data_IF_769077449730
#
_entry.id   IF_769077449730
#
_cell.length_a   1.000
_cell.length_b   1.000
_cell.length_c   1.000
_cell.angle_alpha   90.00
_cell.angle_beta   90.00
_cell.angle_gamma   90.00
#
_symmetry.space_group_name_H-M   'P 1'
#
loop_
_entity.id
_entity.type
_entity.pdbx_description
1 polymer ?
#
# COMPACT_ATOMS: atom_id res chain seq x y z
N UNK A 1 40.83 -41.89 57.51
CA UNK A 1 40.89 -42.15 56.21
C UNK A 1 41.06 -41.99 55.20
N UNK A 2 41.38 -40.13 54.63
CA UNK A 2 41.89 -39.11 53.68
C UNK A 2 43.37 -39.17 54.14
N UNK A 3 44.15 -39.85 53.64
CA UNK A 3 45.84 -39.44 53.71
C UNK A 3 46.29 -38.55 53.02
N UNK A 4 46.77 -37.20 52.91
CA UNK A 4 47.01 -36.24 52.13
C UNK A 4 48.07 -36.69 50.88
N UNK A 5 48.26 -38.40 50.92
CA UNK A 5 49.01 -38.83 49.92
C UNK A 5 48.19 -39.55 49.20
N UNK A 6 47.24 -39.86 48.84
CA UNK A 6 46.11 -40.36 48.39
C UNK A 6 45.47 -39.68 46.84
N UNK A 7 45.68 -40.18 45.82
CA UNK A 7 44.93 -39.72 44.61
C UNK A 7 43.44 -39.87 44.81
N UNK A 8 42.70 -38.88 44.34
CA UNK A 8 41.00 -38.94 44.62
C UNK A 8 40.75 -38.89 43.18
N UNK A 9 40.15 -39.73 42.62
CA UNK A 9 38.88 -39.53 41.16
C UNK A 9 37.60 -39.09 41.54
N UNK A 10 37.16 -37.69 40.91
CA UNK A 10 35.57 -37.56 40.55
C UNK A 10 35.40 -37.93 39.67
N UNK A 11 34.31 -38.69 39.88
CA UNK A 11 33.54 -38.86 38.64
C UNK A 11 32.48 -37.68 38.52
N UNK A 12 32.28 -37.41 37.05
CA UNK A 12 31.16 -36.43 37.21
C UNK A 12 30.75 -36.91 35.57
N UNK A 13 29.15 -36.29 35.27
CA UNK A 13 28.74 -36.22 34.14
C UNK A 13 29.19 -34.81 33.29
N UNK A 14 29.37 -35.37 32.30
CA UNK A 14 29.68 -33.73 31.62
C UNK A 14 28.66 -32.99 30.85
N UNK A 15 27.23 -34.06 31.13
CA UNK A 15 26.05 -32.98 30.68
C UNK A 15 25.82 -32.02 31.16
N UNK A 16 26.13 -31.95 32.22
CA UNK A 16 26.20 -30.72 32.94
C UNK A 16 27.25 -29.62 32.83
N UNK A 17 26.49 -28.14 32.18
CA UNK A 17 27.80 -27.20 32.13
C UNK A 17 29.32 -26.99 33.03
N UNK A 18 28.44 -26.44 34.83
CA UNK A 18 28.87 -26.18 35.34
C UNK A 18 29.30 -27.88 36.31
N UNK A 19 29.28 -29.00 36.06
CA UNK A 19 29.04 -30.23 36.77
C UNK A 19 30.51 -30.66 37.31
N UNK A 20 31.68 -29.96 36.34
CA UNK A 20 32.92 -30.10 36.53
C UNK A 20 33.06 -29.63 38.05
N UNK A 21 33.31 -28.32 37.99
CA UNK A 21 33.36 -27.51 39.19
C UNK A 21 32.98 -27.48 40.27
N UNK A 22 31.57 -28.00 40.17
CA UNK A 22 30.42 -28.19 41.19
C UNK A 22 30.72 -29.59 41.86
N UNK A 23 31.27 -30.99 41.41
CA UNK A 23 31.69 -31.65 41.90
C UNK A 23 33.36 -31.86 42.69
N UNK A 24 34.10 -30.78 41.99
CA UNK A 24 35.10 -30.37 42.51
C UNK A 24 34.65 -29.73 43.79
N UNK A 25 33.90 -28.68 43.73
CA UNK A 25 33.48 -27.88 45.48
C UNK A 25 33.44 -28.52 46.02
N UNK A 26 32.17 -30.04 45.98
CA UNK A 26 31.63 -30.91 46.94
C UNK A 26 32.82 -31.58 47.37
N UNK A 27 33.66 -32.36 46.91
CA UNK A 27 35.02 -32.88 46.99
C UNK A 27 35.69 -32.27 47.93
N UNK A 28 36.22 -31.15 47.50
CA UNK A 28 36.83 -30.11 48.47
C UNK A 28 35.95 -29.79 50.26
N UNK A 29 34.67 -29.79 49.94
CA UNK A 29 33.71 -29.60 50.88
C UNK A 29 33.99 -31.13 52.11
N UNK A 30 33.86 -32.10 50.82
CA UNK A 30 34.30 -33.47 51.87
C UNK A 30 35.36 -33.71 52.55
N UNK A 31 36.72 -33.03 51.60
CA UNK A 31 37.99 -33.05 52.53
C UNK A 31 38.71 -32.41 53.82
N UNK A 32 37.60 -31.22 53.36
CA UNK A 32 37.73 -29.87 55.03
C UNK A 32 37.00 -30.87 56.01
N UNK A 33 35.65 -31.39 55.46
CA UNK A 33 35.33 -31.91 56.64
C UNK A 33 35.76 -33.16 57.21
N UNK A 34 36.44 -34.12 56.24
CA UNK A 34 37.32 -35.27 56.51
C UNK A 34 38.40 -34.96 57.57
N UNK A 35 39.44 -33.84 57.37
CA UNK A 35 40.81 -33.31 57.92
C UNK A 35 40.43 -32.85 59.57
N UNK A 36 39.29 -32.53 59.28
CA UNK A 36 38.60 -31.04 60.72
C UNK A 36 38.20 -32.53 61.66
N UNK A 37 37.48 -33.34 61.15
CA UNK A 37 36.97 -34.83 62.25
C UNK A 37 38.25 -35.31 62.66
N UNK A 38 39.38 -35.51 61.85
CA UNK A 38 40.48 -36.24 62.19
C UNK A 38 41.45 -35.54 63.55
N UNK A 39 41.30 -34.08 63.55
CA UNK A 39 41.93 -33.03 64.28
C UNK A 39 41.66 -32.43 65.39
N UNK A 40 39.82 -32.44 65.90
CA UNK A 40 39.17 -32.29 67.16
C UNK A 40 37.59 -33.09 66.33
N UNK A 41 37.42 -34.08 67.74
CA UNK A 41 35.49 -34.44 67.61
C UNK A 41 34.74 -33.73 67.75
N UNK A 42 34.85 -32.74 68.46
CA UNK A 42 33.96 -31.48 69.29
C UNK A 42 33.76 -30.58 68.43
N UNK A 43 33.63 -30.69 67.09
CA UNK A 43 33.83 -29.58 66.40
C UNK A 43 32.42 -29.50 64.89
N UNK A 44 31.51 -28.47 64.86
CA UNK A 44 29.86 -28.73 64.51
C UNK A 44 30.53 -28.70 63.18
N UNK A 45 30.88 -29.84 62.28
CA UNK A 45 30.64 -30.21 60.87
C UNK A 45 29.82 -29.12 59.79
N UNK A 46 28.90 -28.94 60.57
CA UNK A 46 27.76 -28.01 59.60
C UNK A 46 28.17 -26.69 59.60
N UNK A 47 29.10 -25.71 60.12
CA UNK A 47 29.62 -24.96 60.43
C UNK A 47 30.88 -23.88 59.39
N UNK A 48 31.31 -25.47 58.61
CA UNK A 48 32.75 -25.41 57.99
C UNK A 48 32.49 -25.86 56.48
N UNK A 49 31.96 -24.39 55.46
CA UNK A 49 31.79 -24.75 53.91
C UNK A 49 32.56 -23.91 53.27
N UNK A 50 33.32 -24.01 52.42
CA UNK A 50 33.51 -23.48 51.19
C UNK A 50 32.50 -23.56 50.43
N UNK A 51 31.89 -22.52 49.53
CA UNK A 51 31.26 -21.90 48.68
C UNK A 51 32.31 -21.45 47.63
N UNK A 52 31.94 -22.21 45.77
CA UNK A 52 32.96 -21.98 44.63
C UNK A 52 31.53 -20.91 44.12
N UNK A 53 31.68 -19.70 43.92
CA UNK A 53 30.85 -18.90 42.94
C UNK A 53 31.55 -18.64 41.56
N UNK A 54 30.77 -19.25 40.65
CA UNK A 54 31.16 -18.99 39.39
C UNK A 54 30.96 -17.46 38.53
N UNK A 55 31.48 -16.60 38.73
CA UNK A 55 30.83 -15.11 38.21
C UNK A 55 31.55 -14.90 36.61
N UNK A 56 30.94 -14.38 36.40
CA UNK A 56 31.79 -14.09 34.58
C UNK A 56 32.41 -12.59 34.83
N UNK A 57 33.26 -12.36 34.24
CA UNK A 57 33.83 -11.25 34.08
C UNK A 57 33.52 -9.73 33.10
N UNK A 58 33.48 -8.66 33.48
CA UNK A 58 32.92 -8.12 32.84
C UNK A 58 32.79 -8.34 31.20
N UNK A 59 32.43 -7.94 30.31
CA UNK A 59 32.28 -8.38 29.05
C UNK A 59 33.52 -7.38 27.97
N UNK A 60 34.48 -7.91 27.22
CA UNK A 60 35.36 -7.21 26.46
C UNK A 60 34.59 -6.58 25.13
N UNK A 61 35.21 -5.50 24.66
CA UNK A 61 34.92 -4.54 24.00
C UNK A 61 34.47 -5.39 22.35
N UNK A 62 35.44 -6.73 22.34
CA UNK A 62 35.11 -7.47 21.49
C UNK A 62 33.76 -8.40 21.59
N UNK A 63 33.66 -8.73 22.63
CA UNK A 63 32.28 -9.56 23.12
C UNK A 63 31.21 -9.00 22.76
N UNK A 64 31.27 -7.54 23.21
CA UNK A 64 30.00 -6.23 23.18
C UNK A 64 29.69 -6.56 21.43
N UNK A 65 31.03 -6.14 20.95
CA UNK A 65 30.86 -5.62 19.52
C UNK A 65 30.16 -7.00 18.59
N UNK A 66 30.50 -8.27 18.83
CA UNK A 66 29.68 -9.40 18.69
C UNK A 66 28.22 -9.78 19.30
N UNK A 67 27.84 -9.35 20.30
CA UNK A 67 26.44 -9.77 20.67
C UNK A 67 25.93 -8.41 20.24
N UNK A 68 26.38 -6.97 19.64
CA UNK A 68 25.88 -5.75 18.83
C UNK A 68 25.64 -6.98 17.96
N UNK A 69 26.74 -7.40 17.00
CA UNK A 69 26.22 -8.09 15.51
C UNK A 69 24.94 -9.17 15.47
N UNK A 70 25.08 -10.13 16.29
CA UNK A 70 23.73 -11.10 16.47
C UNK A 70 22.52 -10.18 16.54
N UNK A 71 22.50 -9.05 17.48
CA UNK A 71 21.75 -8.75 18.15
C UNK A 71 20.78 -7.81 16.59
N UNK A 72 21.44 -7.12 16.01
CA UNK A 72 21.18 -6.29 15.05
C UNK A 72 21.19 -7.57 13.30
N UNK A 73 21.75 -8.59 13.91
CA UNK A 73 21.12 -9.69 12.96
C UNK A 73 19.53 -9.85 13.05
N UNK A 74 19.27 -10.47 14.19
CA UNK A 74 17.75 -10.76 14.16
C UNK A 74 16.93 -9.55 14.61
N UNK A 75 17.64 -8.29 14.26
CA UNK A 75 16.27 -7.29 14.38
C UNK A 75 15.82 -6.98 12.89
N UNK A 76 17.12 -7.31 11.67
CA UNK A 76 17.06 -7.18 10.34
C UNK A 76 16.28 -8.30 10.28
N UNK A 77 16.40 -9.60 10.65
CA UNK A 77 15.33 -9.96 9.93
C UNK A 77 14.04 -10.26 10.39
N UNK A 78 13.44 -8.88 11.75
CA UNK A 78 12.29 -8.58 12.44
C UNK A 78 11.55 -8.39 11.30
N UNK A 79 12.72 -6.66 11.25
CA UNK A 79 12.25 -5.75 9.80
C UNK A 79 11.77 -6.21 8.83
N UNK A 80 12.42 -7.67 8.18
CA UNK A 80 12.50 -8.53 6.68
C UNK A 80 10.51 -8.68 6.65
N UNK A 81 10.60 -9.41 8.06
CA UNK A 81 9.39 -9.91 8.42
C UNK A 81 7.61 -9.10 8.16
N UNK A 82 8.15 -8.04 8.70
CA UNK A 82 7.29 -6.77 8.72
C UNK A 82 7.05 -6.04 7.56
N UNK A 83 8.11 -6.15 7.02
CA UNK A 83 7.79 -5.53 5.35
C UNK A 83 7.35 -6.94 4.52
N UNK A 84 7.51 -8.21 4.65
CA UNK A 84 6.60 -8.98 4.26
C UNK A 84 5.64 -9.14 4.39
N UNK A 85 5.03 -8.96 5.82
CA UNK A 85 3.59 -9.09 6.63
C UNK A 85 2.54 -8.05 5.65
N UNK A 86 3.67 -6.65 5.90
CA UNK A 86 2.57 -5.17 5.11
C UNK A 86 2.80 -4.95 3.48
N UNK A 87 3.72 -5.66 2.80
CA UNK A 87 3.10 -5.81 1.59
C UNK A 87 1.87 -6.09 0.96
N UNK A 88 1.30 -7.53 1.44
CA UNK A 88 0.18 -7.74 0.76
C UNK A 88 -1.26 -7.13 1.34
N UNK A 89 -0.83 -6.03 2.66
CA UNK A 89 -2.30 -5.58 2.74
C UNK A 89 -2.96 -4.68 1.98
N UNK A 90 -2.17 -3.64 1.80
CA UNK A 90 -2.51 -2.65 0.15
C UNK A 90 -2.29 -3.01 -0.75
N UNK A 91 -1.79 -4.25 -1.37
CA UNK A 91 -2.35 -5.29 -2.53
C UNK A 91 -3.46 -5.53 -2.40
N UNK A 92 -3.92 -6.24 -1.35
CA UNK A 92 -5.50 -6.38 -1.25
C UNK A 92 -6.64 -5.51 -1.44
N UNK A 93 -6.53 -4.35 -1.04
CA UNK A 93 -7.38 -3.18 -1.65
C UNK A 93 -7.54 -2.36 -3.01
N UNK A 94 -6.44 -3.51 -3.81
CA UNK A 94 -6.17 -3.08 -4.97
C UNK A 94 -7.21 -4.46 -5.81
N UNK A 95 -7.89 -5.26 -5.27
CA UNK A 95 -8.54 -6.49 -5.73
C UNK A 95 -9.63 -5.50 -6.42
N UNK A 96 -10.32 -5.05 -5.19
CA UNK A 96 -11.58 -4.51 -5.28
C UNK A 96 -11.91 -3.63 -6.47
N UNK A 97 -10.96 -2.46 -6.50
CA UNK A 97 -10.51 -1.61 -6.99
C UNK A 97 -10.97 -2.11 -9.08
N UNK A 98 -9.92 -3.11 -8.88
CA UNK A 98 -9.85 -3.81 -10.49
C UNK A 98 -11.13 -4.54 -10.92
N UNK A 99 -11.65 -4.99 -9.93
CA UNK A 99 -12.77 -5.70 -9.92
C UNK A 99 -13.76 -4.80 -10.17
N UNK A 100 -13.86 -3.71 -9.83
CA UNK A 100 -14.85 -2.19 -10.28
C UNK A 100 -14.88 -1.86 -11.08
N UNK A 101 -13.83 -1.39 -11.50
CA UNK A 101 -13.49 -1.37 -13.13
C UNK A 101 -13.69 -2.49 -14.36
N UNK A 102 -13.39 -3.67 -13.83
CA UNK A 102 -13.81 -4.88 -14.74
C UNK A 102 -15.67 -5.18 -15.14
N UNK A 103 -15.93 -5.01 -14.13
CA UNK A 103 -17.65 -5.09 -14.25
C UNK A 103 -18.20 -3.63 -14.36
N UNK A 104 -17.59 -2.42 -14.86
CA UNK A 104 -17.97 -1.20 -15.16
C UNK A 104 -18.83 -0.80 -13.90
N UNK A 105 -18.81 -1.47 -12.40
CA UNK A 105 -19.73 -0.53 -11.66
C UNK A 105 -19.34 0.73 -11.43
N UNK A 106 -18.25 1.37 -11.39
CA UNK A 106 -17.81 2.28 -11.18
C UNK A 106 -18.08 3.64 -11.76
N UNK A 107 -17.72 2.88 -13.13
CA UNK A 107 -18.44 4.13 -14.05
C UNK A 107 -20.06 3.69 -14.11
N UNK A 108 -20.93 3.14 -13.58
CA UNK A 108 -22.35 3.39 -13.14
C UNK A 108 -22.44 4.30 -11.80
N UNK A 109 -21.38 3.89 -10.95
CA UNK A 109 -21.90 5.12 -9.74
C UNK A 109 -21.30 6.66 -9.88
N UNK A 110 -21.00 6.94 -11.01
CA UNK A 110 -20.40 8.28 -11.64
C UNK A 110 -21.93 8.56 -12.88
N UNK A 111 -22.10 7.81 -13.60
CA UNK A 111 -23.33 8.07 -14.15
C UNK A 111 -24.62 8.62 -13.40
N UNK A 112 -24.80 8.10 -11.66
CA UNK A 112 -25.36 8.17 -10.92
C UNK A 112 -25.34 9.68 -9.93
N UNK A 113 -24.24 9.80 -10.62
CA UNK A 113 -24.04 11.36 -9.62
C UNK A 113 -23.22 11.31 -8.68
N UNK A 114 -21.85 10.51 -8.71
CA UNK A 114 -21.38 10.17 -7.97
C UNK A 114 -19.94 11.71 -8.18
N UNK A 115 -19.13 12.57 -7.57
CA UNK A 115 -18.06 13.22 -7.85
C UNK A 115 -16.56 12.10 -7.95
N UNK A 116 -15.61 12.08 -8.88
CA UNK A 116 -14.97 11.62 -8.44
C UNK A 116 -13.49 11.77 -7.04
N UNK A 117 -13.59 12.97 -6.63
CA UNK A 117 -13.17 12.99 -5.97
C UNK A 117 -13.81 12.81 -4.61
N UNK A 118 -15.26 12.93 -4.35
CA UNK A 118 -15.87 11.95 -3.39
C UNK A 118 -15.78 10.55 -2.89
N UNK A 119 -15.80 9.55 -4.80
CA UNK A 119 -15.20 8.91 -4.46
C UNK A 119 -13.85 7.99 -4.04
N UNK A 120 -13.18 8.75 -4.39
CA UNK A 120 -11.92 8.38 -3.84
C UNK A 120 -11.61 8.89 -2.90
N UNK A 121 -11.99 9.43 -1.74
CA UNK A 121 -11.93 10.09 -0.33
C UNK A 121 -12.81 8.97 -0.09
N UNK A 122 -13.83 8.62 0.10
CA UNK A 122 -14.48 7.78 0.78
C UNK A 122 -13.83 6.32 0.50
N UNK A 123 -13.33 5.57 -0.63
CA UNK A 123 -12.36 4.48 -1.06
C UNK A 123 -11.38 4.99 0.25
N UNK A 124 -10.22 5.98 0.01
CA UNK A 124 -9.45 6.12 1.03
C UNK A 124 -9.50 5.84 2.53
N UNK A 125 -10.60 6.37 3.15
CA UNK A 125 -10.40 6.59 4.52
C UNK A 125 -11.50 5.26 4.58
N UNK A 126 -12.14 4.50 4.07
CA UNK A 126 -12.59 2.64 4.15
C UNK A 126 -11.65 2.16 4.55
N UNK A 127 -10.06 2.46 3.30
CA UNK A 127 -8.71 1.43 3.32
C UNK A 127 -7.96 1.92 4.42
N UNK A 128 -8.10 3.37 4.51
CA UNK A 128 -7.13 3.51 5.84
C UNK A 128 -7.70 3.09 7.69
N UNK A 129 -9.14 2.90 7.31
CA UNK A 129 -9.63 2.37 8.73
C UNK A 129 -9.45 0.62 8.72
N UNK A 130 -9.44 0.03 7.30
CA UNK A 130 -9.57 -0.83 7.73
C UNK A 130 -7.45 -1.36 7.71
N UNK A 131 -7.00 -1.07 6.97
CA UNK A 131 -5.51 -1.15 7.33
C UNK A 131 -5.21 -0.52 8.77
N UNK A 132 -6.03 0.50 9.24
CA UNK A 132 -5.85 0.63 10.88
C UNK A 132 -5.81 -0.40 12.07
N UNK A 133 -6.74 -1.35 11.26
CA UNK A 133 -6.99 -2.99 12.53
C UNK A 133 -6.08 -3.62 12.01
N UNK A 134 -5.35 -3.89 10.86
CA UNK A 134 -3.92 -4.62 10.69
C UNK A 134 -2.60 -3.64 11.08
N UNK A 135 -2.60 -2.68 11.58
CA UNK A 135 -1.81 -2.03 12.31
C UNK A 135 -1.83 -2.16 13.95
N UNK A 136 -3.25 -2.17 14.47
CA UNK A 136 -3.17 -1.97 15.57
C UNK A 136 -2.87 -3.91 15.91
N UNK A 137 -2.94 -4.52 15.00
CA UNK A 137 -3.09 -6.69 15.45
C UNK A 137 -1.49 -6.55 15.21
N UNK A 138 -0.16 -5.85 14.57
CA UNK A 138 0.94 -5.65 14.29
C UNK A 138 1.32 -4.90 15.86
N UNK A 139 0.91 -4.02 15.80
CA UNK A 139 1.41 -3.14 17.39
C UNK A 139 0.91 -4.35 18.50
N UNK A 140 0.04 -5.03 18.75
CA UNK A 140 -0.56 -6.09 19.90
C UNK A 140 0.59 -7.06 19.97
N UNK A 141 0.88 -7.47 18.66
CA UNK A 141 2.36 -8.58 18.67
C UNK A 141 3.19 -8.28 19.11
N UNK A 142 4.24 -6.89 18.81
CA UNK A 142 5.24 -6.20 19.42
C UNK A 142 4.95 -6.01 21.06
N UNK A 143 4.42 -5.53 21.84
CA UNK A 143 4.07 -5.73 22.89
C UNK A 143 3.46 -6.61 23.16
N UNK A 144 3.12 -8.04 23.28
CA UNK A 144 2.67 -9.05 23.79
C UNK A 144 4.22 -9.66 23.92
N UNK A 145 5.18 -9.43 22.70
CA UNK A 145 6.24 -10.42 22.44
C UNK A 145 7.39 -9.21 23.21
N UNK A 146 6.70 -7.88 23.84
CA UNK A 146 7.95 -6.98 24.96
C UNK A 146 9.13 -6.65 24.40
N UNK A 147 8.89 -6.77 22.42
CA UNK A 147 10.03 -6.57 21.98
C UNK A 147 10.63 -4.85 22.08
N UNK A 148 11.43 -4.66 22.93
CA UNK A 148 11.38 -3.26 23.64
C UNK A 148 12.43 -2.12 22.77
N UNK A 149 13.24 -2.99 21.98
CA UNK A 149 13.27 -1.97 20.40
C UNK A 149 12.33 -0.94 20.12
N UNK A 150 10.79 -1.92 19.99
CA UNK A 150 10.01 -0.66 19.46
C UNK A 150 8.74 -0.23 20.18
N UNK A 151 8.83 -1.25 21.45
CA UNK A 151 7.55 -0.86 22.53
C UNK A 151 8.03 0.14 23.60
N UNK A 152 9.46 0.38 23.88
CA UNK A 152 10.19 1.34 24.87
C UNK A 152 9.50 3.25 24.57
N UNK A 153 9.08 3.59 25.67
CA UNK A 153 8.60 4.84 25.40
C UNK A 153 8.89 5.59 24.79
N UNK A 154 9.89 5.89 24.53
CA UNK A 154 10.63 6.92 23.28
C UNK A 154 10.81 6.21 21.82
N UNK A 155 10.39 5.10 21.59
CA UNK A 155 10.26 4.33 20.16
C UNK A 155 8.94 4.23 19.86
N UNK A 156 8.04 4.09 20.79
CA UNK A 156 6.78 3.67 20.02
C UNK A 156 5.60 4.54 20.01
N UNK A 157 6.21 5.98 19.97
CA UNK A 157 5.86 6.80 18.90
C UNK A 157 6.21 6.93 17.65
N UNK A 158 7.77 6.67 17.48
CA UNK A 158 7.84 6.59 15.98
C UNK A 158 7.52 5.62 15.25
N UNK A 159 7.51 4.10 15.83
CA UNK A 159 6.72 2.86 15.73
C UNK A 159 5.74 2.88 14.82
N UNK A 160 5.06 3.46 15.52
CA UNK A 160 3.16 3.75 15.77
C UNK A 160 3.33 4.31 14.01
N UNK A 161 3.78 5.73 14.06
CA UNK A 161 3.93 6.81 13.05
C UNK A 161 4.49 6.07 11.39
N UNK A 162 5.44 5.38 11.85
CA UNK A 162 5.94 4.66 10.45
C UNK A 162 5.26 3.66 10.14
N UNK A 163 4.36 2.29 10.87
CA UNK A 163 3.06 1.41 9.98
C UNK A 163 2.18 2.63 10.08
N UNK A 164 1.67 4.03 10.22
CA UNK A 164 0.78 4.66 9.99
C UNK A 164 0.79 5.41 8.95
N UNK A 165 1.95 5.78 8.37
CA UNK A 165 2.15 6.72 7.01
C UNK A 165 2.74 6.01 6.15
N UNK A 166 3.39 4.43 6.46
CA UNK A 166 3.03 3.52 4.95
C UNK A 166 2.31 3.46 4.84
N UNK A 167 1.05 3.00 5.52
CA UNK A 167 -0.49 3.20 4.90
C UNK A 167 -1.25 4.25 4.22
N UNK A 168 -1.25 5.07 4.66
CA UNK A 168 -1.36 6.46 3.94
C UNK A 168 -0.32 7.37 2.83
N UNK A 169 0.59 6.47 2.57
CA UNK A 169 1.52 6.95 1.52
C UNK A 169 1.26 5.51 0.64
N UNK A 170 1.02 4.68 0.95
CA UNK A 170 0.97 2.99 -0.15
C UNK A 170 -0.12 3.09 -0.39
N UNK A 171 -1.43 3.62 0.23
CA UNK A 171 -2.83 3.31 -0.48
C UNK A 171 -3.12 4.27 -1.74
N UNK A 172 -2.75 5.10 -1.69
CA UNK A 172 -3.01 5.83 -3.00
C UNK A 172 -1.67 5.91 -4.00
N UNK A 173 -0.59 5.18 -4.10
CA UNK A 173 -0.12 4.82 -4.75
C UNK A 173 -0.69 3.20 -5.58
N UNK A 174 -1.42 2.59 -4.70
CA UNK A 174 -1.95 1.42 -5.42
C UNK A 174 -3.14 2.21 -6.38
N UNK A 175 -4.17 3.25 -5.89
CA UNK A 175 -5.28 3.27 -6.93
C UNK A 175 -4.62 4.21 -8.59
N UNK A 176 -3.23 4.37 -8.21
CA UNK A 176 -2.45 5.04 -9.60
C UNK A 176 -2.08 3.77 -10.38
N UNK A 177 -1.99 3.03 -9.77
CA UNK A 177 -1.43 1.64 -10.06
C UNK A 177 -2.92 0.87 -11.18
N UNK A 178 -4.35 0.89 -10.49
CA UNK A 178 -5.02 -0.08 -10.96
C UNK A 178 -5.57 -0.36 -12.41
N UNK A 179 -4.85 1.10 -13.10
CA UNK A 179 -5.50 0.97 -14.55
C UNK A 179 -4.36 0.04 -15.45
N UNK A 180 -2.99 -0.03 -14.60
CA UNK A 180 -2.60 -1.13 -15.45
C UNK A 180 -2.78 -2.75 -15.40
N UNK A 181 -3.81 -3.21 -15.14
CA UNK A 181 -4.68 -4.25 -14.69
C UNK A 181 -6.29 -4.13 -15.22
N UNK A 182 -5.92 -5.62 -16.01
CA UNK A 182 -7.51 -5.88 -16.28
C UNK A 182 -7.97 -6.96 -15.35
N UNK A 183 -7.30 -7.91 -15.12
CA UNK A 183 -7.71 -9.22 -14.31
C UNK A 183 -7.47 -8.68 -12.47
N UNK A 184 -8.26 -9.12 -11.72
CA UNK A 184 -7.54 -8.91 -10.21
C UNK A 184 -6.95 -9.74 -9.97
N UNK A 185 -6.75 -10.78 -9.90
CA UNK A 185 -5.63 -11.87 -9.65
C UNK A 185 -4.55 -11.77 -10.00
N UNK A 186 -4.40 -11.65 -11.42
CA UNK A 186 -2.79 -11.38 -11.64
C UNK A 186 -2.59 -10.10 -11.24
N UNK A 187 -2.97 -8.70 -10.72
CA UNK A 187 -3.03 -8.06 -10.38
C UNK A 187 -2.60 -7.23 -8.69
N UNK A 188 -3.13 -8.42 -7.97
CA UNK A 188 -2.85 -9.16 -6.33
C UNK A 188 -1.49 -9.45 -6.61
N UNK A 189 -1.25 -10.65 -7.36
CA UNK A 189 0.09 -11.21 -7.35
C UNK A 189 1.44 -11.12 -7.90
N UNK A 190 1.37 -9.41 -8.87
CA UNK A 190 2.41 -8.46 -9.08
C UNK A 190 2.87 -7.73 -8.60
N UNK A 191 1.62 -7.09 -7.71
CA UNK A 191 1.57 -5.95 -6.84
C UNK A 191 2.58 -6.15 -5.84
N UNK A 192 1.79 -7.18 -5.36
CA UNK A 192 2.86 -8.02 -3.68
C UNK A 192 4.05 -8.80 -3.84
N UNK A 193 4.40 -8.62 -5.06
CA UNK A 193 5.21 -9.13 -5.49
C UNK A 193 6.17 -8.30 -5.65
N UNK A 194 6.02 -7.32 -6.33
CA UNK A 194 6.92 -5.91 -6.68
C UNK A 194 7.05 -4.91 -5.33
N UNK A 195 5.90 -5.22 -4.42
CA UNK A 195 5.93 -4.42 -3.07
C UNK A 195 7.10 -5.07 -2.07
N UNK A 196 7.16 -6.45 -2.28
CA UNK A 196 8.14 -7.38 -1.41
C UNK A 196 9.56 -7.03 -2.07
N UNK A 197 9.86 -7.18 -3.34
CA UNK A 197 10.51 -6.99 -4.22
C UNK A 197 11.59 -5.44 -3.51
N UNK A 198 10.60 -4.51 -4.01
CA UNK A 198 11.09 -3.32 -3.69
C UNK A 198 11.49 -2.50 -2.54
N UNK A 199 10.79 -3.38 -1.26
CA UNK A 199 11.25 -3.47 0.31
C UNK A 199 12.31 -3.64 0.79
N UNK A 200 12.45 -5.32 0.61
CA UNK A 200 13.28 -6.10 0.74
C UNK A 200 14.84 -5.39 0.02
N UNK A 201 15.30 -5.09 -1.71
CA UNK A 201 16.08 -5.02 -1.89
C UNK A 201 16.36 -3.83 -1.81
N UNK A 202 15.78 -3.05 -1.58
CA UNK A 202 16.22 -1.55 -1.16
C UNK A 202 16.94 -1.26 0.08
N UNK A 203 15.76 -1.71 1.40
CA UNK A 203 16.63 -2.22 2.52
C UNK A 203 17.93 -2.64 2.73
N UNK A 204 17.55 -4.07 2.62
CA UNK A 204 18.60 -4.87 2.59
C UNK A 204 20.08 -4.40 2.03
N UNK A 205 19.89 -3.75 0.20
CA UNK A 205 21.25 -2.98 -0.38
C UNK A 205 21.83 -1.75 0.61
N UNK A 206 20.89 -1.09 1.58
CA UNK A 206 21.41 0.17 1.96
C UNK A 206 21.82 -0.41 3.64
N UNK A 207 21.32 -1.26 4.14
CA UNK A 207 21.62 -1.62 5.50
C UNK A 207 23.68 -2.69 4.97
N UNK A 208 23.20 -3.38 4.05
CA UNK A 208 24.62 -3.58 3.77
C UNK A 208 26.25 -3.00 2.97
N UNK A 209 25.22 -0.85 2.89
CA UNK A 209 26.66 -0.34 2.50
C UNK A 209 26.59 0.54 3.92
N UNK A 210 26.07 -0.10 5.20
CA UNK A 210 26.31 0.71 6.24
C UNK A 210 27.30 -0.35 6.92
N UNK A 211 27.87 -1.15 6.46
CA UNK A 211 29.13 -1.95 7.28
C UNK A 211 30.25 -1.59 6.56
N UNK A 212 30.26 -0.79 5.56
CA UNK A 212 31.54 -0.33 4.76
C UNK A 212 31.61 1.24 5.21
N UNK A 213 31.95 1.64 6.35
CA UNK A 213 32.41 2.79 7.02
C UNK A 213 33.79 3.50 6.39
N UNK A 214 34.50 2.27 5.98
CA UNK A 214 36.10 2.86 5.85
C UNK A 214 36.16 3.18 4.56
N UNK A 215 35.48 2.88 3.92
CA UNK A 215 35.65 3.09 2.35
C UNK A 215 34.91 4.16 1.78
N UNK A 216 35.26 5.74 1.68
CA UNK A 216 34.74 7.07 1.77
C UNK A 216 33.94 7.41 0.23
N UNK A 217 34.33 6.42 -1.06
CA UNK A 217 33.63 6.23 -2.25
C UNK A 217 32.26 5.60 -1.91
N UNK A 218 32.22 4.53 -1.02
CA UNK A 218 31.07 3.73 -0.62
C UNK A 218 29.97 4.71 -0.36
N UNK A 219 30.54 5.32 0.90
CA UNK A 219 29.75 6.32 1.79
C UNK A 219 28.80 7.64 1.01
N UNK A 220 29.91 7.74 0.08
CA UNK A 220 28.93 8.94 -1.11
C UNK A 220 27.90 7.97 -1.77
N UNK A 221 28.21 6.57 -2.06
CA UNK A 221 27.32 6.18 -2.71
C UNK A 221 25.91 5.83 -2.26
N UNK A 222 25.88 5.32 -0.78
CA UNK A 222 25.59 5.33 0.03
C UNK A 222 24.59 6.69 0.16
N UNK A 223 24.85 7.47 0.30
CA UNK A 223 24.01 8.87 0.07
C UNK A 223 23.01 9.26 -1.09
N UNK A 224 23.81 8.86 -1.98
CA UNK A 224 22.86 8.90 -2.91
C UNK A 224 21.84 8.38 -3.60
N UNK A 225 22.13 6.70 -2.85
CA UNK A 225 21.25 5.65 -2.85
C UNK A 225 20.04 5.94 -2.03
N UNK A 226 20.41 6.16 -1.02
CA UNK A 226 19.42 6.39 0.70
C UNK A 226 18.46 7.61 -0.59
N UNK A 227 19.25 8.55 -1.16
CA UNK A 227 18.43 9.73 -1.31
C UNK A 227 17.52 9.24 -2.42
N UNK A 228 17.54 8.25 -3.21
CA UNK A 228 16.90 7.87 -4.64
C UNK A 228 15.67 6.73 -3.74
N UNK A 229 16.11 6.09 -3.07
CA UNK A 229 15.24 5.46 -2.50
C UNK A 229 14.05 5.99 -1.01
N UNK A 230 14.33 6.88 -0.83
CA UNK A 230 12.94 7.64 -0.22
C UNK A 230 11.86 8.11 -1.40
N UNK A 231 11.85 8.17 -2.14
CA UNK A 231 10.64 7.58 -2.99
C UNK A 231 10.01 6.37 -3.36
N UNK A 232 10.26 5.51 -2.65
CA UNK A 232 9.56 4.29 -2.15
C UNK A 232 8.74 4.09 -0.81
N UNK A 233 7.86 4.19 -0.61
CA UNK A 233 6.84 4.43 0.71
C UNK A 233 7.41 2.84 1.84
N UNK A 234 7.46 1.77 0.99
CA UNK A 234 8.27 0.55 1.03
C UNK A 234 9.78 0.69 1.35
N UNK A 235 10.49 0.95 1.10
CA UNK A 235 12.03 1.62 1.84
C UNK A 235 12.19 2.56 3.09
N UNK A 236 10.98 3.75 3.13
CA UNK A 236 10.98 4.22 3.87
C UNK A 236 10.87 3.79 5.10
N UNK A 237 9.73 2.53 5.17
CA UNK A 237 9.50 1.73 6.38
C UNK A 237 10.46 0.51 7.02
N UNK A 238 11.01 -0.11 5.88
CA UNK A 238 12.01 -0.97 6.37
C UNK A 238 13.14 -0.19 7.03
N UNK A 239 13.74 0.70 6.25
CA UNK A 239 15.04 1.75 6.44
C UNK A 239 14.48 2.18 8.31
N UNK A 240 13.20 2.78 8.25
CA UNK A 240 12.72 3.50 9.45
C UNK A 240 13.08 2.69 10.66
N UNK A 241 12.26 1.18 10.52
CA UNK A 241 12.11 -0.05 11.62
C UNK A 241 13.45 -0.28 12.03
N UNK A 242 14.74 0.01 10.95
CA UNK A 242 16.14 -0.92 11.05
C UNK A 242 16.90 0.76 11.71
N UNK A 243 16.25 1.99 11.31
CA UNK A 243 17.11 3.05 12.05
C UNK A 243 16.57 2.97 13.48
N UNK A 244 15.35 2.42 13.70
CA UNK A 244 14.75 2.45 15.00
C UNK A 244 15.28 1.74 16.07
N UNK A 245 15.40 0.77 15.28
CA UNK A 245 15.99 -0.53 16.76
C UNK A 245 17.43 -0.31 16.92
N UNK A 246 17.99 0.07 15.48
CA UNK A 246 19.60 0.76 15.99
C UNK A 246 20.10 1.73 16.66
N UNK A 247 19.06 2.85 17.21
CA UNK A 247 19.46 3.71 17.75
C UNK A 247 18.85 3.38 19.29
N UNK A 248 17.62 2.33 19.25
CA UNK A 248 17.72 2.16 20.65
C UNK A 248 18.70 1.07 20.82
N UNK A 249 19.19 0.22 20.44
CA UNK A 249 20.37 -0.29 20.95
C UNK A 249 21.59 0.17 21.31
N UNK A 250 22.21 1.36 20.82
CA UNK A 250 22.94 2.31 20.49
C UNK A 250 22.73 3.37 22.02
N UNK A 251 21.40 3.49 22.04
CA UNK A 251 21.44 4.25 22.97
C UNK A 251 21.26 3.61 24.52
N UNK A 252 20.94 2.32 24.69
CA UNK A 252 21.33 1.07 25.62
C UNK A 252 22.37 0.87 25.74
N UNK A 253 23.24 0.64 25.13
CA UNK A 253 25.12 0.25 25.39
C UNK A 253 25.33 2.19 25.72
N UNK A 254 25.45 3.01 24.61
CA UNK A 254 25.92 3.86 25.31
C UNK A 254 25.43 4.52 26.79
N UNK A 255 24.55 4.26 27.56
CA UNK A 255 24.18 4.48 28.63
C UNK A 255 25.23 3.52 29.96
N UNK A 256 25.50 2.11 29.47
CA UNK A 256 25.84 1.43 30.40
C UNK A 256 27.74 1.51 30.35
N UNK A 257 28.21 2.03 29.01
CA UNK A 257 29.41 2.34 28.86
C UNK A 257 30.28 3.81 28.96
N UNK A 258 29.43 4.56 29.03
CA UNK A 258 29.58 6.31 28.46
C UNK A 258 29.35 6.96 29.85
N UNK A 259 30.13 7.28 30.51
CA UNK A 259 29.34 8.38 31.88
C UNK A 259 28.93 9.88 31.18
N UNK A 260 27.87 10.09 31.29
CA UNK A 260 27.00 11.35 31.36
C UNK A 260 27.04 11.51 29.40
N UNK A 261 26.21 10.51 28.80
CA UNK A 261 25.74 9.94 27.35
C UNK A 261 24.81 10.68 27.48
N UNK A 262 23.76 11.47 26.74
CA UNK A 262 22.53 11.69 26.51
C UNK A 262 21.90 10.92 25.58
N UNK A 263 20.98 10.03 25.35
CA UNK A 263 20.38 9.58 24.39
C UNK A 263 19.40 9.92 23.40
N UNK A 264 20.25 9.72 22.28
CA UNK A 264 19.35 10.46 21.44
C UNK A 264 17.75 9.94 20.93
N UNK A 265 17.26 11.31 20.61
CA UNK A 265 15.51 10.78 20.20
C UNK A 265 15.65 10.33 18.57
N UNK A 266 14.55 9.15 18.78
CA UNK A 266 14.39 8.14 17.59
C UNK A 266 13.53 9.29 17.01
N UNK A 267 13.24 10.27 16.99
CA UNK A 267 12.14 11.55 15.93
C UNK A 267 13.73 12.07 15.55
N UNK A 268 14.54 12.39 15.77
CA UNK A 268 15.66 13.24 15.03
C UNK A 268 15.44 13.27 13.54
N UNK A 269 15.82 14.08 12.76
CA UNK A 269 15.33 14.09 11.03
C UNK A 269 16.71 13.19 10.73
N UNK A 270 17.90 13.30 11.24
CA UNK A 270 18.95 12.45 10.90
C UNK A 270 18.61 10.65 11.06
N UNK A 271 17.86 10.45 12.14
CA UNK A 271 17.41 8.80 12.21
C UNK A 271 16.16 8.68 11.25
N UNK A 272 15.11 8.56 12.32
CA UNK A 272 13.44 7.93 11.58
C UNK A 272 13.36 9.51 11.24
N UNK A 273 13.39 10.56 11.32
CA UNK A 273 12.62 11.53 11.23
C UNK A 273 12.25 12.01 9.72
N UNK A 274 13.33 11.88 8.85
CA UNK A 274 13.39 11.77 7.16
C UNK A 274 12.33 11.10 6.93
N UNK A 275 12.90 9.77 7.30
CA UNK A 275 11.64 8.71 6.53
C UNK A 275 10.04 8.86 6.85
N UNK A 276 9.48 9.31 7.95
CA UNK A 276 8.25 9.81 8.56
C UNK A 276 7.73 11.27 7.33
N UNK A 277 8.91 12.12 7.58
CA UNK A 277 8.66 13.47 6.64
C UNK A 277 8.33 13.14 5.30
N UNK A 278 9.57 11.48 4.49
CA UNK A 278 8.99 11.53 3.30
C UNK A 278 7.52 11.01 2.81
N UNK A 279 7.30 9.84 3.91
CA UNK A 279 5.97 9.50 3.70
C UNK A 279 4.76 10.11 4.27
N UNK A 280 5.00 11.17 4.76
CA UNK A 280 3.75 11.99 4.84
C UNK A 280 3.82 13.24 3.43
N UNK A 281 4.85 13.30 2.81
CA UNK A 281 4.90 14.04 1.71
C UNK A 281 4.43 12.99 0.41
N UNK A 282 5.08 12.03 0.67
CA UNK A 282 4.19 10.98 -0.61
C UNK A 282 2.97 10.91 -0.64
N UNK A 283 2.14 10.70 0.63
CA UNK A 283 1.02 10.22 0.75
C UNK A 283 0.18 11.51 0.19
N UNK A 284 0.26 12.70 0.29
CA UNK A 284 -0.48 13.81 -0.41
C UNK A 284 0.47 13.59 -1.85
N UNK A 285 1.07 13.80 -2.29
CA UNK A 285 1.50 13.73 -3.65
C UNK A 285 0.89 12.28 -4.46
N UNK A 286 1.09 11.39 -3.42
CA UNK A 286 0.38 10.24 -4.46
C UNK A 286 -1.48 10.51 -4.53
N UNK A 287 -1.93 10.55 -3.56
CA UNK A 287 -3.40 11.03 -3.17
C UNK A 287 -3.42 12.14 -4.44
N UNK A 288 -2.94 13.14 -4.48
CA UNK A 288 -3.49 14.16 -5.97
C UNK A 288 -3.22 13.34 -7.12
N UNK A 289 -1.75 12.96 -7.52
CA UNK A 289 -1.34 11.99 -8.59
C UNK A 289 -2.73 11.26 -8.54
N UNK A 290 -3.59 10.31 -8.21
CA UNK A 290 -4.50 9.32 -7.92
C UNK A 290 -5.57 10.06 -8.75
N UNK A 291 -6.03 11.49 -8.24
CA UNK A 291 -7.17 12.34 -8.11
C UNK A 291 -6.58 12.92 -10.14
N UNK A 292 -5.37 13.54 -10.17
CA UNK A 292 -5.10 13.73 -11.40
C UNK A 292 -5.27 12.58 -12.71
N UNK A 293 -4.93 11.53 -12.13
CA UNK A 293 -4.98 9.55 -13.15
C UNK A 293 -6.47 9.76 -13.49
N UNK A 294 -7.56 10.02 -12.85
CA UNK A 294 -9.13 9.85 -12.32
C UNK A 294 -9.55 10.91 -13.59
N UNK A 295 -8.99 12.26 -13.36
CA UNK A 295 -9.67 13.40 -14.25
C UNK A 295 -9.06 13.48 -15.67
N UNK A 296 -8.30 12.52 -16.23
CA UNK A 296 -7.44 12.17 -17.11
C UNK A 296 -6.59 13.18 -17.84
N UNK A 297 -5.99 13.97 -16.75
CA UNK A 297 -5.39 15.10 -17.10
C UNK A 297 -3.86 14.99 -18.03
N UNK A 298 -3.20 13.26 -17.76
CA UNK A 298 -2.31 13.29 -18.48
C UNK A 298 -2.52 12.71 -19.59
N UNK A 299 -3.52 11.75 -19.64
CA UNK A 299 -3.97 11.14 -21.18
C UNK A 299 -4.95 11.96 -21.73
N UNK A 300 -4.15 13.13 -22.29
CA UNK A 300 -5.25 14.38 -23.51
C UNK A 300 -5.55 13.20 -24.41
N UNK A 301 -6.56 12.89 -24.64
CA UNK A 301 -7.06 12.65 -26.26
C UNK A 301 -6.59 13.92 -26.89
N UNK A 302 -5.79 14.24 -26.87
CA UNK A 302 -5.07 15.58 -27.68
C UNK A 302 -4.66 15.00 -28.56
N UNK A 303 -5.09 14.31 -29.33
CA UNK A 303 -5.11 13.66 -30.77
C UNK A 303 -6.18 14.83 -31.72
N UNK A 304 -6.25 15.75 -31.44
CA UNK A 304 -6.63 16.65 -32.57
C UNK A 304 -6.89 15.78 -33.79
N UNK A 305 -7.40 15.25 -33.94
CA UNK A 305 -7.65 14.70 -35.58
C UNK A 305 -8.74 15.42 -35.94
N UNK A 306 -7.93 16.55 -36.43
CA UNK A 306 -8.69 17.59 -37.69
C UNK A 306 -9.82 16.89 -38.45
N UNK A 307 -10.82 16.26 -38.14
CA UNK A 307 -11.93 15.55 -38.78
C UNK A 307 -11.73 16.55 -40.04
N UNK A 308 -10.72 16.18 -41.14
CA UNK A 308 -10.86 15.99 -42.38
C UNK A 308 -12.81 16.45 -42.76
N UNK A 309 -13.04 17.69 -43.27
CA UNK A 309 -14.28 17.80 -43.64
C UNK A 309 -14.37 16.91 -45.16
N UNK A 310 -13.67 16.11 -45.49
CA UNK A 310 -13.68 15.27 -46.46
C UNK A 310 -14.57 13.64 -46.02
N UNK A 311 -15.05 13.64 -44.66
CA UNK A 311 -15.87 12.44 -44.16
C UNK A 311 -17.41 12.06 -44.43
N UNK A 312 -17.39 12.81 -45.21
CA UNK A 312 -19.20 13.22 -45.83
C UNK A 312 -19.25 12.18 -46.71
N UNK A 313 -19.57 10.96 -46.66
CA UNK A 313 -19.96 9.44 -47.80
C UNK A 313 -20.76 10.80 -48.70
N UNK A 314 -20.02 10.86 -49.97
CA UNK A 314 -20.68 11.34 -51.26
C UNK A 314 -22.43 10.56 -51.32
N UNK A 315 -22.76 9.05 -50.60
CA UNK A 315 -23.54 8.48 -50.89
C UNK A 315 -24.49 8.39 -49.55
N UNK A 316 -25.27 9.55 -48.88
CA UNK A 316 -25.80 9.44 -47.69
C UNK A 316 -27.51 9.61 -47.98
N UNK A 317 -28.06 7.96 -47.65
CA UNK A 317 -29.60 8.16 -47.61
C UNK A 317 -30.06 9.68 -47.25
N UNK A 318 -31.27 9.76 -47.97
CA UNK A 318 -32.05 11.16 -48.50
C UNK A 318 -32.56 11.61 -46.81
N UNK A 319 -32.94 10.36 -46.12
CA UNK A 319 -33.47 10.43 -44.74
C UNK A 319 -32.32 11.12 -43.83
N UNK A 320 -31.34 10.39 -43.91
CA UNK A 320 -29.88 10.54 -43.40
C UNK A 320 -29.68 11.90 -43.78
N UNK A 321 -29.74 12.66 -44.36
CA UNK A 321 -29.08 13.66 -44.95
C UNK A 321 -30.12 14.65 -44.12
N UNK A 322 -31.21 14.35 -44.59
CA UNK A 322 -32.48 15.67 -43.86
C UNK A 322 -32.29 15.67 -42.65
N UNK A 323 -32.27 14.32 -42.00
CA UNK A 323 -32.05 14.58 -40.15
C UNK A 323 -30.81 15.41 -40.08
N UNK A 324 -29.75 15.48 -40.31
CA UNK A 324 -28.29 16.37 -40.20
C UNK A 324 -28.79 17.43 -40.81
N UNK A 325 -29.20 17.53 -41.87
CA UNK A 325 -29.91 19.05 -42.09
C UNK A 325 -30.80 19.83 -40.94
N UNK A 326 -31.71 19.28 -40.70
CA UNK A 326 -31.97 18.98 -39.18
C UNK A 326 -31.56 19.50 -38.25
N UNK A 327 -31.02 18.98 -37.61
CA UNK A 327 -30.04 19.62 -36.43
C UNK A 327 -29.22 20.46 -36.46
N UNK A 328 -28.62 20.42 -37.49
CA UNK A 328 -27.43 21.77 -37.99
C UNK A 328 -28.58 22.75 -38.17
N UNK A 329 -29.62 22.79 -38.34
CA UNK A 329 -30.23 24.36 -38.74
C UNK A 329 -31.06 24.75 -37.33
N UNK A 330 -31.34 23.15 -36.36
CA UNK A 330 -31.80 23.45 -34.96
C UNK A 330 -30.44 23.93 -33.78
N UNK A 331 -29.75 25.14 -33.80
CA UNK A 331 -28.81 24.88 -33.34
C UNK A 331 -29.25 25.39 -31.58
N UNK A 332 -30.57 26.59 -31.81
CA UNK A 332 -30.86 26.48 -30.51
C UNK A 332 -32.24 25.62 -29.51
N UNK A 333 -32.19 23.96 -30.50
CA UNK A 333 -33.15 23.28 -30.01
C UNK A 333 -34.55 23.97 -29.53
N UNK A 334 -34.91 24.23 -30.62
CA UNK A 334 -36.69 24.78 -30.85
C UNK A 334 -37.16 23.93 -31.32
N UNK A 335 -36.77 22.54 -31.22
CA UNK A 335 -37.55 21.33 -31.92
C UNK A 335 -37.63 20.36 -30.25
N UNK A 336 -36.83 20.89 -29.20
CA UNK A 336 -37.00 20.62 -27.72
C UNK A 336 -36.50 18.73 -27.54
N UNK A 337 -35.47 18.62 -28.63
CA UNK A 337 -35.18 17.66 -28.69
C UNK A 337 -34.34 17.09 -27.27
N UNK A 338 -34.63 15.99 -26.84
CA UNK A 338 -33.90 15.45 -25.22
C UNK A 338 -32.95 14.94 -25.52
N UNK A 339 -32.33 14.42 -26.39
CA UNK A 339 -31.20 13.74 -26.89
C UNK A 339 -30.65 14.25 -28.62
N UNK A 340 -29.23 14.88 -28.54
CA UNK A 340 -29.01 15.81 -29.63
C UNK A 340 -27.52 14.89 -30.13
N UNK A 341 -27.19 14.60 -30.66
CA UNK A 341 -25.99 14.04 -31.49
C UNK A 341 -25.64 14.98 -32.68
N UNK A 342 -24.65 15.52 -32.24
CA UNK A 342 -23.58 16.20 -33.85
C UNK A 342 -22.34 16.05 -34.15
N UNK A 343 -22.12 15.10 -35.31
CA UNK A 343 -21.12 14.67 -35.94
C UNK A 343 -20.35 13.99 -34.74
N UNK A 344 -20.67 12.64 -34.33
CA UNK A 344 -20.32 12.52 -33.24
C UNK A 344 -18.86 11.46 -34.08
N UNK A 345 -17.96 11.57 -33.81
CA UNK A 345 -16.78 10.76 -34.08
C UNK A 345 -15.80 10.17 -33.04
N UNK A 346 -15.75 8.86 -33.05
CA UNK A 346 -14.63 8.01 -32.53
C UNK A 346 -13.72 7.43 -33.30
N UNK A 347 -12.39 8.01 -33.04
CA UNK A 347 -11.43 6.74 -33.65
C UNK A 347 -10.70 6.50 -32.73
N UNK A 348 -10.14 5.19 -32.62
CA UNK A 348 -9.54 4.31 -32.22
C UNK A 348 -7.97 4.40 -32.37
N UNK A 349 -7.14 4.67 -31.65
CA UNK A 349 -5.52 4.45 -32.72
C UNK A 349 -5.00 3.15 -31.55
N UNK A 350 -4.90 2.44 -32.66
CA UNK A 350 -4.12 1.25 -31.95
C UNK A 350 -3.40 0.75 -32.02
N UNK A 351 -1.86 0.01 -31.60
CA UNK A 351 -0.76 -0.48 -31.94
C UNK A 351 -0.20 -0.75 -33.32
N UNK A 352 0.85 -0.81 -33.68
CA UNK A 352 0.82 -0.80 -35.56
C UNK A 352 0.56 0.24 -36.64
N UNK A 353 0.23 1.42 -36.04
CA UNK A 353 -0.12 2.87 -36.75
C UNK A 353 -1.74 2.92 -37.18
N UNK A 354 -2.44 1.46 -37.58
CA UNK A 354 -3.41 1.82 -38.33
C UNK A 354 -4.73 2.14 -37.25
N UNK A 355 -5.49 3.98 -37.83
CA UNK A 355 -6.43 3.89 -37.26
C UNK A 355 -7.59 3.25 -37.21
N UNK A 356 -8.51 3.37 -36.25
CA UNK A 356 -10.13 2.51 -36.11
C UNK A 356 -11.00 3.32 -36.19
N UNK A 357 -11.84 3.94 -37.43
CA UNK A 357 -12.88 4.50 -36.76
C UNK A 357 -14.30 3.95 -36.62
N UNK A 358 -14.60 4.11 -35.39
CA UNK A 358 -15.71 3.06 -34.77
C UNK A 358 -16.84 3.92 -34.92
N UNK A 359 -17.11 5.28 -34.69
CA UNK A 359 -18.24 6.16 -35.29
C UNK A 359 -17.97 7.11 -35.98
N UNK A 360 -18.70 7.80 -36.92
CA UNK A 360 -18.20 8.45 -38.57
C UNK A 360 -19.71 9.32 -38.48
N UNK A 361 -19.38 10.50 -37.85
CA UNK A 361 -19.69 11.66 -37.88
C UNK A 361 -21.73 11.32 -37.95
N UNK A 362 -22.22 10.89 -36.43
CA UNK A 362 -23.62 10.36 -36.40
C UNK A 362 -24.07 11.81 -36.12
N UNK A 363 -25.25 11.78 -36.53
CA UNK A 363 -26.05 12.66 -35.94
C UNK A 363 -28.07 12.06 -36.47
N UNK A 364 -28.08 12.77 -35.09
CA UNK A 364 -29.56 12.37 -34.57
C UNK A 364 -29.67 13.32 -33.51
N UNK A 365 -31.22 13.62 -33.35
CA UNK A 365 -32.37 13.93 -32.51
C UNK A 365 -33.34 12.96 -31.93
N UNK A 366 -33.27 13.08 -30.54
CA UNK A 366 -34.76 12.37 -30.18
C UNK A 366 -35.10 13.14 -29.28
N UNK A 367 -36.67 13.22 -29.65
CA UNK A 367 -37.64 13.96 -29.01
C UNK A 367 -37.93 13.71 -27.94
N UNK A 368 -38.78 14.16 -26.98
CA UNK A 368 -39.02 14.08 -25.67
C UNK A 368 -40.40 13.15 -25.67
N UNK A 369 -40.26 11.77 -25.37
CA UNK A 369 -41.68 11.40 -25.04
C UNK A 369 -41.21 9.80 -26.34
N UNK A 370 -40.21 10.05 -27.20
CA UNK A 370 -39.77 9.12 -27.75
C UNK A 370 -39.28 7.72 -27.26
N UNK A 371 -39.67 6.74 -28.09
CA UNK A 371 -38.72 5.51 -28.18
C UNK A 371 -37.99 5.07 -29.14
N UNK A 372 -36.81 5.65 -28.90
CA UNK A 372 -35.45 5.19 -29.91
C UNK A 372 -34.51 4.33 -30.32
N UNK A 373 -34.57 3.31 -30.75
CA UNK A 373 -33.90 2.18 -31.19
C UNK A 373 -32.36 2.09 -32.03
N UNK A 374 -31.34 2.42 -31.47
CA UNK A 374 -30.38 2.00 -32.38
C UNK A 374 -29.46 0.52 -32.65
N UNK A 375 -30.05 0.22 -33.90
CA UNK A 375 -30.07 -1.31 -34.41
C UNK A 375 -28.64 -1.12 -35.33
N UNK A 376 -27.99 -2.64 -35.39
CA UNK A 376 -26.60 -2.36 -36.40
C UNK A 376 -26.32 -3.93 -36.31
N UNK A 377 -25.45 -4.61 -36.95
CA UNK A 377 -24.75 -5.15 -37.12
C UNK A 377 -23.63 -4.89 -35.78
N UNK A 378 -22.60 -6.39 -35.40
CA UNK A 378 -22.02 -6.70 -34.29
C UNK A 378 -20.71 -5.34 -35.35
N UNK A 379 -19.59 -4.65 -34.20
CA UNK A 379 -19.03 -3.91 -34.73
C UNK A 379 -19.07 -2.20 -35.42
N UNK A 380 -20.84 -1.90 -35.38
CA UNK A 380 -21.21 -0.96 -36.22
C UNK A 380 -21.36 0.17 -35.20
N UNK A 381 -20.59 0.17 -34.43
CA UNK A 381 -20.35 1.36 -33.17
C UNK A 381 -21.27 1.71 -32.29
N UNK A 382 -22.54 0.83 -31.92
CA UNK A 382 -24.16 1.12 -31.36
C UNK A 382 -22.87 1.04 -29.60
N UNK A 383 -22.27 0.17 -29.03
CA UNK A 383 -21.77 0.59 -27.43
C UNK A 383 -20.80 1.50 -27.82
N UNK A 384 -19.84 1.83 -28.97
CA UNK A 384 -19.08 2.98 -28.71
C UNK A 384 -19.67 4.41 -28.83
N UNK A 385 -21.14 4.28 -29.41
CA UNK A 385 -21.89 5.28 -29.08
C UNK A 385 -22.41 5.84 -27.68
N UNK A 386 -22.93 4.76 -27.41
CA UNK A 386 -23.19 4.93 -25.94
C UNK A 386 -22.48 5.04 -24.65
N UNK A 387 -21.15 4.69 -25.31
CA UNK A 387 -20.37 4.94 -24.14
C UNK A 387 -19.47 6.54 -24.14
N UNK A 388 -19.81 7.23 -25.26
CA UNK A 388 -19.20 8.38 -25.47
C UNK A 388 -20.66 9.45 -24.80
N UNK A 389 -22.03 8.88 -25.46
CA UNK A 389 -23.03 9.41 -24.49
C UNK A 389 -22.77 9.65 -22.90
N UNK A 390 -22.82 8.80 -22.37
CA UNK A 390 -22.15 8.40 -20.96
C UNK A 390 -20.94 9.17 -20.87
N UNK A 391 -20.03 9.55 -21.50
CA UNK A 391 -18.83 10.15 -21.16
C UNK A 391 -17.70 8.90 -20.54
N UNK A 392 -17.81 7.73 -20.97
CA UNK A 392 -16.98 6.46 -20.91
C UNK A 392 -15.66 6.80 -21.28
N UNK A 393 -16.16 7.61 -22.47
CA UNK A 393 -15.04 7.44 -23.67
C UNK A 393 -15.24 8.32 -24.59
N UNK A 394 -14.02 9.48 -24.32
CA UNK A 394 -14.24 10.86 -24.94
C UNK A 394 -14.63 10.63 -26.78
N UNK A 395 -15.31 11.64 -26.94
CA UNK A 395 -15.50 12.13 -28.55
C UNK A 395 -13.76 12.60 -29.11
N UNK A 396 -13.66 11.97 -30.50
CA UNK A 396 -12.79 12.59 -30.90
C UNK A 396 -12.80 13.68 -31.35
N UNK A 397 -13.98 13.71 -32.57
CA UNK A 397 -14.74 14.54 -32.71
C UNK A 397 -16.08 15.21 -32.63
N UNK A 398 -17.25 15.98 -33.00
CA UNK A 398 -18.66 16.27 -32.63
C UNK A 398 -18.59 16.72 -31.16
N UNK A 399 -19.91 16.79 -31.10
CA UNK A 399 -20.99 17.23 -29.61
C UNK A 399 -21.73 16.08 -29.30
N UNK A 400 -22.00 16.19 -27.95
CA UNK A 400 -23.46 15.56 -27.61
C UNK A 400 -24.31 16.42 -26.50
N UNK A 401 -25.51 16.59 -26.61
CA UNK A 401 -26.65 17.06 -25.50
C UNK A 401 -27.82 16.32 -25.35
N UNK A 402 -27.67 16.50 -23.48
CA UNK A 402 -28.51 15.80 -23.45
C UNK A 402 -29.76 16.42 -22.19
N UNK A 403 -30.57 16.65 -22.35
CA UNK A 403 -31.51 18.57 -21.89
C UNK A 403 -30.65 19.19 -21.69
N UNK A 404 -30.48 19.89 -22.91
CA UNK A 404 -29.78 20.90 -23.24
C UNK A 404 -28.17 21.05 -22.48
N UNK A 405 -27.86 20.25 -21.90
CA UNK A 405 -26.62 19.93 -21.40
C UNK A 405 -25.27 19.43 -22.29
N UNK A 406 -24.20 19.89 -22.62
CA UNK A 406 -23.38 19.19 -23.60
C UNK A 406 -22.39 18.11 -22.67
N UNK A 407 -22.26 16.90 -23.12
CA UNK A 407 -22.08 15.84 -22.48
C UNK A 407 -20.15 16.03 -22.47
N UNK A 408 -19.66 17.13 -23.63
CA UNK A 408 -18.30 17.30 -22.98
C UNK A 408 -18.11 18.22 -22.23
N UNK A 409 -19.10 19.58 -21.93
CA UNK A 409 -18.32 20.67 -20.79
C UNK A 409 -19.46 20.40 -19.81
N UNK A 410 -20.16 19.59 -19.60
CA UNK A 410 -21.34 19.57 -18.60
C UNK A 410 -21.76 18.51 -18.06
N UNK A 411 -20.68 17.23 -17.49
CA UNK A 411 -21.22 15.83 -17.76
C UNK A 411 -21.92 15.29 -16.25
N UNK A 412 -21.58 16.33 -14.84
CA UNK A 412 -22.10 16.07 -14.00
C UNK A 412 -23.76 16.45 -13.79
N UNK A 413 -24.45 17.05 -15.28
CA UNK A 413 -25.65 17.62 -15.56
C UNK A 413 -26.25 16.44 -15.99
N UNK A 414 -25.76 15.92 -17.08
CA UNK A 414 -26.06 14.93 -17.75
C UNK A 414 -26.51 13.70 -17.17
N UNK A 415 -25.11 13.04 -16.16
CA UNK A 415 -25.58 12.03 -15.58
C UNK A 415 -26.76 12.14 -14.11
N UNK A 416 -26.77 13.29 -13.54
CA UNK A 416 -28.55 13.47 -13.17
C UNK A 416 -29.67 13.52 -13.68
N UNK A 417 -29.45 13.81 -14.99
CA UNK A 417 -31.06 13.32 -16.20
C UNK A 417 -30.81 11.68 -16.74
N UNK A 418 -29.68 11.27 -17.08
CA UNK A 418 -29.71 10.03 -17.73
C UNK A 418 -29.26 8.34 -17.01
N UNK A 419 -30.32 7.63 -17.30
CA UNK A 419 -30.41 6.37 -16.73
C UNK A 419 -29.28 5.45 -17.80
N UNK A 420 -28.26 4.42 -17.29
CA UNK A 420 -27.70 3.67 -17.84
C UNK A 420 -27.57 2.48 -17.01
N UNK A 421 -28.02 1.57 -18.21
CA UNK A 421 -27.39 0.14 -18.28
C UNK A 421 -26.45 -0.42 -18.95
N UNK A 422 -25.33 -0.43 -18.46
CA UNK A 422 -24.44 -1.14 -19.38
C UNK A 422 -24.70 -2.53 -19.73
N UNK A 423 -23.85 -3.26 -20.76
CA UNK A 423 -24.03 -4.48 -21.37
C UNK A 423 -24.41 -5.56 -20.89
N UNK A 424 -23.45 -5.93 -19.81
CA UNK A 424 -23.24 -6.68 -18.93
C UNK A 424 -23.51 -5.95 -17.29
N UNK A 425 -23.90 -6.89 -16.35
CA UNK A 425 -24.57 -7.07 -15.52
C UNK A 425 -23.46 -5.92 -14.86
N UNK A 426 -23.30 -5.05 -14.39
CA UNK A 426 -22.62 -4.10 -13.43
C UNK A 426 -23.47 -4.32 -11.60
N UNK A 427 -23.39 -5.85 -11.24
CA UNK A 427 -23.49 -6.02 -9.88
C UNK A 427 -22.51 -6.31 -9.12
N UNK A 428 -22.77 -5.69 -8.23
CA UNK A 428 -21.68 -5.98 -6.70
C UNK A 428 -21.59 -7.27 -6.29
N UNK A 429 -20.85 -8.10 -6.02
CA UNK A 429 -21.18 -9.69 -5.85
C UNK A 429 -21.71 -9.84 -4.05
N UNK A 430 -21.01 -8.86 -3.46
CA UNK A 430 -20.95 -8.95 -1.74
C UNK A 430 -22.28 -7.95 -1.81
N UNK A 431 -23.24 -7.75 -2.61
CA UNK A 431 -24.08 -6.91 -2.18
C UNK A 431 -25.56 -7.72 -2.81
N UNK A 432 -26.24 -7.75 -1.40
CA UNK A 432 -27.79 -8.17 -1.69
C UNK A 432 -28.57 -7.49 -2.50
N UNK A 433 -29.69 -7.77 -3.88
CA UNK A 433 -30.23 -7.08 -4.67
C UNK A 433 -31.15 -5.74 -3.88
N UNK A 434 -31.34 -6.33 -2.44
CA UNK A 434 -31.87 -4.83 -1.51
C UNK A 434 -30.68 -3.72 -1.58
N UNK A 435 -29.96 -3.88 -1.19
CA UNK A 435 -28.58 -2.93 -0.72
C UNK A 435 -28.24 -2.46 -1.90
N UNK A 436 -28.17 -2.90 -3.18
CA UNK A 436 -27.75 -2.71 -4.43
C UNK A 436 -28.88 -1.67 -5.27
N UNK A 437 -30.30 -1.95 -4.82
CA UNK A 437 -31.01 -1.13 -5.00
C UNK A 437 -31.39 0.42 -4.22
N UNK A 438 -31.09 -0.10 -2.71
CA UNK A 438 -30.85 0.97 -1.71
C UNK A 438 -29.26 2.12 -1.94
N UNK A 439 -28.24 1.31 -2.35
CA UNK A 439 -27.20 2.13 -2.89
C UNK A 439 -27.34 2.97 -3.78
N UNK A 440 -28.07 2.63 -5.25
CA UNK A 440 -28.04 3.59 -6.46
C UNK A 440 -29.16 4.46 -6.20
N UNK A 441 -30.27 4.05 -5.29
CA UNK A 441 -31.02 5.28 -4.83
C UNK A 441 -30.68 6.18 -3.97
N UNK A 442 -29.65 6.10 -3.23
CA UNK A 442 -29.12 6.90 -2.11
C UNK A 442 -28.41 7.70 -3.09
N UNK A 443 -26.99 7.52 -4.15
CA UNK A 443 -26.49 7.62 -4.71
C UNK A 443 -27.28 8.92 -5.57
N UNK A 444 -28.25 8.94 -6.40
CA UNK A 444 -29.22 9.82 -6.94
C UNK A 444 -29.93 9.99 -6.43
N UNK A 445 -29.98 10.46 -4.83
CA UNK A 445 -30.16 11.50 -3.81
C UNK A 445 -31.79 11.56 -3.30
N UNK A 446 -32.09 10.19 -3.70
CA UNK A 446 -33.84 9.55 -3.15
C UNK A 446 -33.73 9.87 -1.29
N UNK A 447 -34.64 10.37 -0.77
CA UNK A 447 -34.44 10.42 0.85
C UNK A 447 -35.11 8.51 0.89
N UNK A 448 -34.27 8.60 2.16
CA UNK A 448 -34.49 7.11 2.90
C UNK A 448 -35.74 6.84 3.19
N UNK A 449 -37.03 7.66 3.32
CA UNK A 449 -38.03 7.81 3.57
C UNK A 449 -38.92 6.83 2.17
N UNK A 450 -38.89 7.46 1.17
CA UNK A 450 -39.16 7.27 -0.07
C UNK A 450 -38.45 5.64 -1.22
N UNK A 451 -37.58 5.02 0.21
CA UNK A 451 -36.95 3.83 -1.01
C UNK A 451 -38.14 2.79 -0.19
N UNK A 452 -38.29 1.93 -0.87
CA UNK A 452 -39.92 1.36 -0.41
C UNK A 452 -39.21 -0.15 0.01
N UNK A 453 -38.32 0.39 0.54
CA UNK A 453 -37.58 -1.47 1.41
C UNK A 453 -37.07 -1.08 2.45
#
# INVERSE_FOLDING_TARGET
>A
MFSANKISMIWYNNQGWPASVSFVNVFNNALLRGVLLEKNSSISIGEYGITAINHPLPETQIEIDNNIEKTVTLQLLTVICVIFALAFIPASFLVFLIDENSTTSKHLQFVSGVKGITYWSANFLWDLINYSVSIACCIIIFVAFNVQSFVSQMSFLCFFLLLFLYGFALIPLMYSINYLFKTPSTGFVIISSLNIFIGLMTTISTIILDNFQDQPDLVKVKQIVTKLFLIFPHYCLGRGLFDLSTTYQTNVISLRYIPNYVPVSPLQFDTVGRNIMCLTIEGFVFFIFAILVQYRFFISDRICVRASKDLISSNEDDDVATERQRIYSDRTNTSADILRMIDLVKVYGWKFGKKFTAVKQTCVGVKKGECFGLLGINGSGKSTTFKMLTGEISMTNGNAFVNNYCVIKQLDAVHQNLGYCPQFDALDSLLTAREHLYLYARLRGIKRKNIPF
#
